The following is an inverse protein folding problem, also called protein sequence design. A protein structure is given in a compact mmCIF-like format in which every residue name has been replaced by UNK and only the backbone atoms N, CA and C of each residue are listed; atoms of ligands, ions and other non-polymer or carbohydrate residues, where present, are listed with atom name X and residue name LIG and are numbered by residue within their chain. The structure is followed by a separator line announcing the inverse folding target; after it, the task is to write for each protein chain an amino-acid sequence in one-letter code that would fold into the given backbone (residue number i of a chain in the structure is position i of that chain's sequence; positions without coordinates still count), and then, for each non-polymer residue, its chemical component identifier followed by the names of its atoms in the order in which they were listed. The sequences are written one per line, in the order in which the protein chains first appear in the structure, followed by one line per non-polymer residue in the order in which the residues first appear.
data_IF_171912280537
#
_entry.id   IF_171912280537
#
_cell.length_a   1.000
_cell.length_b   1.000
_cell.length_c   1.000
_cell.angle_alpha   90.00
_cell.angle_beta   90.00
_cell.angle_gamma   90.00
#
_symmetry.space_group_name_H-M   'P 1'
#
loop_
_entity.id
_entity.type
_entity.pdbx_description
1 polymer ?
#
# COMPACT_ATOMS: atom_id res chain seq x y z
N UNK A 1 75.14 18.13 -31.60
CA UNK A 1 73.85 18.54 -32.42
C UNK A 1 72.93 17.68 -32.67
N UNK A 2 71.84 17.68 -32.09
CA UNK A 2 70.89 16.89 -31.40
C UNK A 2 69.56 17.08 -32.27
N UNK A 3 69.42 17.84 -32.66
CA UNK A 3 68.32 18.38 -33.61
C UNK A 3 67.40 17.55 -35.17
N UNK A 4 68.27 16.05 -35.12
CA UNK A 4 68.00 15.42 -36.93
C UNK A 4 67.50 14.58 -36.29
N UNK A 5 66.21 14.42 -35.11
CA UNK A 5 65.43 13.12 -34.99
C UNK A 5 64.35 12.99 -34.77
N UNK A 6 63.65 14.12 -35.48
CA UNK A 6 62.21 14.49 -35.38
C UNK A 6 61.74 14.64 -34.20
N UNK A 7 61.82 14.28 -33.31
CA UNK A 7 61.12 14.90 -32.01
C UNK A 7 60.97 16.33 -31.78
N UNK A 8 59.81 16.61 -31.77
CA UNK A 8 59.40 18.47 -31.60
C UNK A 8 59.49 18.85 -30.68
N UNK A 9 60.19 20.40 -30.34
CA UNK A 9 60.69 20.26 -29.12
C UNK A 9 59.61 20.65 -28.14
N UNK A 10 59.30 20.53 -26.65
CA UNK A 10 58.93 20.27 -25.53
C UNK A 10 57.25 21.68 -25.78
N UNK A 11 57.25 22.55 -25.99
CA UNK A 11 56.52 23.62 -27.02
C UNK A 11 55.64 22.72 -27.89
N UNK A 12 56.10 22.51 -28.86
CA UNK A 12 55.58 22.23 -30.06
C UNK A 12 54.73 20.62 -30.19
N UNK A 13 55.78 19.67 -29.16
CA UNK A 13 54.99 18.56 -28.84
C UNK A 13 54.35 18.68 -27.73
N UNK A 14 53.98 19.66 -26.84
CA UNK A 14 52.74 19.94 -25.89
C UNK A 14 51.58 20.56 -26.96
N UNK A 15 52.24 21.36 -27.99
CA UNK A 15 50.71 21.91 -28.90
C UNK A 15 49.91 20.74 -29.72
N UNK A 16 51.18 20.09 -29.90
CA UNK A 16 50.85 18.71 -31.15
C UNK A 16 50.00 17.64 -30.26
N UNK A 17 50.19 17.80 -28.93
CA UNK A 17 49.61 16.91 -28.14
C UNK A 17 48.58 17.28 -27.62
N UNK A 18 47.97 18.65 -27.39
CA UNK A 18 47.40 19.56 -27.07
C UNK A 18 46.25 19.43 -28.06
N UNK A 19 46.46 20.01 -29.11
CA UNK A 19 45.74 19.33 -30.42
C UNK A 19 45.15 18.01 -30.90
N UNK A 20 46.21 17.20 -30.33
CA UNK A 20 45.20 15.37 -30.52
C UNK A 20 44.57 15.06 -29.19
N UNK A 21 45.07 15.89 -28.31
CA UNK A 21 44.25 15.37 -26.89
C UNK A 21 42.78 16.58 -26.68
N UNK A 22 42.97 17.80 -27.44
CA UNK A 22 41.47 18.31 -27.50
C UNK A 22 40.79 17.79 -27.77
N UNK A 23 39.91 17.46 -26.67
CA UNK A 23 38.47 16.86 -27.38
C UNK A 23 37.43 17.78 -28.05
N UNK A 24 37.85 17.54 -29.28
CA UNK A 24 36.95 17.98 -30.53
C UNK A 24 35.47 17.76 -30.21
N UNK A 25 34.68 18.58 -31.00
CA UNK A 25 32.99 18.38 -30.92
C UNK A 25 32.90 17.40 -31.47
N UNK A 26 33.38 16.78 -32.55
CA UNK A 26 33.60 15.48 -33.25
C UNK A 26 33.22 14.27 -32.14
N UNK A 27 34.54 14.26 -31.61
CA UNK A 27 35.09 13.20 -30.57
C UNK A 27 34.00 13.61 -29.06
N UNK A 28 33.48 14.56 -28.97
CA UNK A 28 32.46 14.34 -27.82
C UNK A 28 31.30 13.98 -28.20
N UNK A 29 30.59 14.62 -29.37
CA UNK A 29 29.59 13.46 -29.86
C UNK A 29 29.92 12.48 -30.03
N UNK A 30 30.70 11.92 -30.25
CA UNK A 30 31.20 9.99 -30.59
C UNK A 30 31.16 9.51 -29.77
N UNK A 31 31.87 9.91 -28.55
CA UNK A 31 31.78 9.21 -26.97
C UNK A 31 31.09 9.53 -26.37
N UNK A 32 29.70 10.25 -26.18
CA UNK A 32 28.55 10.96 -25.84
C UNK A 32 27.37 9.90 -26.39
N UNK A 33 27.55 9.41 -27.89
CA UNK A 33 26.57 8.72 -28.04
C UNK A 33 27.06 6.80 -28.05
N UNK A 34 28.22 6.76 -28.02
CA UNK A 34 28.40 5.24 -27.19
C UNK A 34 28.38 5.40 -26.36
N UNK A 35 28.50 6.41 -24.76
CA UNK A 35 27.99 6.06 -23.60
C UNK A 35 26.33 6.41 -23.48
N UNK A 36 25.64 6.69 -24.24
CA UNK A 36 24.20 7.34 -23.83
C UNK A 36 22.87 6.89 -24.94
N UNK A 37 23.73 6.29 -26.13
CA UNK A 37 23.60 6.21 -27.30
C UNK A 37 22.16 7.13 -27.77
N UNK A 38 20.57 6.94 -28.58
CA UNK A 38 20.13 8.20 -28.78
C UNK A 38 19.19 8.77 -27.95
N UNK A 39 19.97 8.88 -26.23
CA UNK A 39 19.29 9.51 -25.35
C UNK A 39 19.08 10.84 -25.51
N UNK A 40 20.12 11.04 -25.60
CA UNK A 40 20.02 13.02 -25.63
C UNK A 40 20.63 13.14 -26.99
N UNK A 41 19.45 14.51 -27.28
CA UNK A 41 20.17 15.28 -28.29
C UNK A 41 21.00 16.71 -28.42
N UNK A 42 22.30 17.10 -29.05
CA UNK A 42 23.27 17.66 -28.60
C UNK A 42 23.10 18.62 -29.82
N UNK A 43 21.86 19.06 -31.04
CA UNK A 43 21.71 20.17 -31.54
C UNK A 43 22.00 21.52 -30.93
N UNK A 44 21.74 21.96 -29.57
CA UNK A 44 22.37 22.91 -29.26
C UNK A 44 23.28 23.42 -28.37
N UNK A 45 24.65 21.99 -28.52
CA UNK A 45 25.73 22.36 -27.69
C UNK A 45 26.72 23.42 -28.77
N UNK A 46 26.91 24.50 -27.95
CA UNK A 46 28.22 25.10 -28.10
C UNK A 46 29.34 24.93 -27.30
N UNK A 47 30.40 24.27 -28.09
CA UNK A 47 31.14 23.74 -27.28
C UNK A 47 32.53 24.49 -27.51
N UNK A 48 33.77 24.63 -26.33
CA UNK A 48 34.55 25.02 -26.12
C UNK A 48 35.92 24.10 -25.68
N UNK A 49 35.57 23.33 -25.07
CA UNK A 49 36.48 22.37 -24.30
C UNK A 49 35.80 21.49 -23.30
N UNK A 50 36.10 20.52 -22.90
CA UNK A 50 35.76 19.26 -21.58
C UNK A 50 35.05 19.81 -20.53
N UNK A 51 35.77 20.99 -20.09
CA UNK A 51 35.30 21.23 -18.46
C UNK A 51 34.10 22.26 -18.32
N UNK A 52 33.57 23.15 -19.84
CA UNK A 52 33.01 24.55 -19.78
C UNK A 52 31.44 23.30 -19.89
N UNK A 53 30.46 23.93 -19.05
CA UNK A 53 29.45 23.15 -19.05
C UNK A 53 28.33 23.64 -20.86
N UNK A 54 27.68 22.68 -21.43
CA UNK A 54 27.22 22.52 -22.75
C UNK A 54 25.87 22.90 -21.94
N UNK A 55 25.08 22.47 -23.12
CA UNK A 55 23.38 22.37 -23.45
C UNK A 55 23.20 21.12 -23.95
N UNK A 56 22.54 20.30 -23.15
CA UNK A 56 22.20 19.03 -23.26
C UNK A 56 20.87 18.90 -23.09
N UNK A 57 20.13 18.10 -24.58
CA UNK A 57 18.38 18.23 -24.22
C UNK A 57 18.14 16.49 -24.24
N UNK A 58 18.04 15.97 -22.96
CA UNK A 58 17.69 14.98 -22.24
C UNK A 58 16.54 14.45 -23.55
N UNK A 59 15.96 13.05 -24.30
CA UNK A 59 14.58 13.03 -24.90
C UNK A 59 13.58 12.89 -23.72
N UNK A 60 13.29 12.29 -22.93
CA UNK A 60 12.46 12.70 -21.89
C UNK A 60 12.31 13.86 -20.89
N UNK A 61 13.49 14.66 -20.94
CA UNK A 61 13.21 15.59 -19.54
C UNK A 61 13.72 16.84 -19.95
N UNK A 62 13.93 16.83 -21.11
CA UNK A 62 14.42 18.48 -21.67
C UNK A 62 15.75 18.60 -21.57
N UNK A 63 16.25 19.91 -21.49
CA UNK A 63 17.45 20.64 -21.88
C UNK A 63 17.77 20.82 -20.24
N UNK A 64 19.30 20.26 -20.18
CA UNK A 64 19.97 20.77 -18.82
C UNK A 64 20.98 21.01 -19.14
N UNK A 65 21.74 21.33 -18.59
CA UNK A 65 23.63 22.11 -18.18
C UNK A 65 24.66 21.03 -17.79
N UNK A 66 25.48 20.13 -18.42
CA UNK A 66 26.85 19.50 -17.56
C UNK A 66 28.07 19.72 -18.68
N UNK A 67 28.78 19.51 -18.07
CA UNK A 67 30.23 19.16 -18.35
C UNK A 67 30.64 17.87 -19.92
N UNK A 68 31.09 18.74 -20.98
CA UNK A 68 31.01 17.22 -21.85
C UNK A 68 32.11 16.38 -21.02
N UNK A 69 32.93 15.96 -20.07
CA UNK A 69 33.67 15.41 -19.73
C UNK A 69 33.05 14.16 -18.50
N UNK A 70 32.08 15.08 -17.75
CA UNK A 70 31.08 14.46 -16.94
C UNK A 70 30.10 13.72 -17.71
N UNK A 71 29.75 14.42 -18.72
CA UNK A 71 28.63 13.53 -19.48
C UNK A 71 28.78 12.18 -20.22
N UNK A 72 30.46 12.28 -20.90
CA UNK A 72 30.73 10.99 -21.45
C UNK A 72 31.32 9.60 -20.57
N UNK A 73 31.30 10.31 -19.02
CA UNK A 73 31.56 9.71 -18.13
C UNK A 73 30.15 8.77 -17.71
N UNK A 74 29.50 9.05 -17.94
CA UNK A 74 27.93 8.19 -17.69
C UNK A 74 26.68 8.78 -17.23
N UNK A 75 27.47 10.11 -16.63
CA UNK A 75 26.72 11.19 -15.91
C UNK A 75 24.97 11.21 -16.51
N UNK A 76 23.87 10.76 -15.95
CA UNK A 76 22.98 11.43 -16.81
C UNK A 76 22.59 12.50 -16.81
N UNK A 77 21.28 13.32 -17.00
CA UNK A 77 20.89 14.18 -16.41
C UNK A 77 19.75 14.07 -15.07
N UNK A 78 19.55 14.92 -14.46
CA UNK A 78 19.28 14.81 -13.17
C UNK A 78 18.14 14.39 -12.82
N UNK A 79 16.94 14.22 -13.36
CA UNK A 79 15.66 13.34 -13.66
C UNK A 79 15.80 11.77 -13.87
N UNK A 80 16.89 11.52 -14.97
CA UNK A 80 17.36 10.42 -15.23
C UNK A 80 17.89 9.78 -13.86
N UNK A 81 18.71 10.28 -13.44
CA UNK A 81 19.82 9.77 -12.08
C UNK A 81 18.69 10.02 -11.03
N UNK A 82 17.69 10.63 -10.44
CA UNK A 82 16.71 10.21 -9.49
C UNK A 82 15.67 9.11 -9.95
N UNK A 83 15.23 8.77 -11.21
CA UNK A 83 14.94 7.78 -11.24
C UNK A 83 15.65 6.27 -11.32
N UNK A 84 17.11 6.14 -11.54
CA UNK A 84 17.38 5.43 -11.51
C UNK A 84 18.19 4.86 -9.97
N UNK A 85 17.88 5.96 -9.13
CA UNK A 85 18.49 6.02 -7.75
C UNK A 85 17.50 5.76 -7.39
N UNK A 86 16.11 6.12 -7.11
CA UNK A 86 14.87 5.06 -6.69
C UNK A 86 14.65 4.06 -7.15
N UNK A 87 14.56 3.14 -8.60
CA UNK A 87 14.67 2.17 -8.82
C UNK A 87 15.66 1.07 -7.98
N UNK A 88 16.85 1.72 -8.29
CA UNK A 88 17.97 0.97 -6.71
C UNK A 88 17.39 0.96 -5.99
N UNK A 89 16.66 1.64 -5.13
CA UNK A 89 16.07 1.94 -3.55
C UNK A 89 14.71 1.40 -3.18
N UNK A 90 13.94 0.68 -4.44
CA UNK A 90 12.98 0.01 -4.44
C UNK A 90 12.89 -1.05 -4.11
N UNK A 91 12.45 -1.63 -3.02
CA UNK A 91 12.16 -2.60 -2.43
C UNK A 91 11.50 -3.99 -2.95
N UNK A 92 12.11 -5.35 -2.86
CA UNK A 92 11.53 -6.36 -4.03
C UNK A 92 10.17 -7.01 -3.09
N UNK A 93 9.72 -7.51 -3.97
CA UNK A 93 8.27 -8.64 -2.48
C UNK A 93 8.92 -9.19 -1.72
N UNK A 94 9.87 -9.80 -1.75
CA UNK A 94 10.64 -10.91 -0.92
C UNK A 94 11.00 -9.87 0.40
N UNK A 95 11.55 -8.51 0.04
CA UNK A 95 12.16 -7.44 1.41
C UNK A 95 10.94 -6.96 1.87
N UNK A 96 9.55 -6.22 0.86
CA UNK A 96 8.42 -5.72 1.63
C UNK A 96 7.60 -7.43 2.85
N UNK A 97 7.67 -8.60 2.14
CA UNK A 97 7.09 -9.66 2.92
C UNK A 97 8.08 -10.05 4.22
N UNK A 98 9.42 -9.97 3.88
CA UNK A 98 10.49 -9.69 5.51
C UNK A 98 9.85 -8.66 5.85
N UNK A 99 9.93 -7.50 5.79
CA UNK A 99 9.46 -6.49 6.70
C UNK A 99 8.29 -6.72 7.21
N UNK A 100 7.15 -7.19 6.36
CA UNK A 100 5.71 -6.99 7.00
C UNK A 100 6.08 -8.77 8.22
N UNK A 101 6.86 -9.16 7.94
CA UNK A 101 6.92 -10.64 8.88
C UNK A 101 7.29 -10.10 10.11
N UNK A 102 8.73 -9.46 10.12
CA UNK A 102 8.86 -8.45 11.47
C UNK A 102 8.37 -7.97 12.04
N UNK A 103 7.05 -6.88 11.43
CA UNK A 103 6.29 -6.42 12.39
C UNK A 103 4.97 -7.60 13.00
N UNK A 104 4.29 -8.39 12.20
CA UNK A 104 3.14 -8.69 12.27
C UNK A 104 3.41 -10.34 12.21
N UNK A 105 4.68 -10.75 12.15
CA UNK A 105 4.63 -12.19 12.34
C UNK A 105 3.73 -12.96 11.32
N UNK A 106 3.25 -14.38 11.63
CA UNK A 106 2.18 -15.33 10.79
C UNK A 106 0.92 -14.81 10.84
N UNK A 107 0.38 -13.50 11.63
CA UNK A 107 -1.11 -13.24 11.26
C UNK A 107 -1.36 -12.76 10.01
N UNK A 108 -0.58 -12.74 8.67
CA UNK A 108 -0.98 -12.52 7.36
C UNK A 108 -0.37 -13.04 6.67
N UNK A 109 -0.76 -13.94 5.33
CA UNK A 109 -0.83 -14.40 4.16
C UNK A 109 -0.71 -13.04 2.82
N UNK A 110 0.60 -13.28 2.41
CA UNK A 110 1.01 -12.48 1.31
C UNK A 110 1.33 -13.19 -0.11
N UNK A 111 0.55 -13.98 -0.26
CA UNK A 111 0.60 -15.33 -1.41
C UNK A 111 -0.39 -14.27 -3.10
N UNK A 112 -0.95 -13.22 -2.58
CA UNK A 112 -1.52 -12.79 -3.21
C UNK A 112 -0.71 -11.19 -4.08
N UNK A 113 0.69 -11.02 -2.79
CA UNK A 113 1.21 -9.31 -3.12
C UNK A 113 1.75 -9.44 -3.96
N UNK A 114 1.35 -8.60 -5.11
CA UNK A 114 2.88 -7.94 -5.91
C UNK A 114 2.89 -6.41 -6.09
N UNK A 115 4.02 -6.51 -5.37
CA UNK A 115 4.67 -5.14 -5.10
C UNK A 115 5.20 -4.53 -5.82
N UNK A 116 4.77 -3.32 -6.68
CA UNK A 116 5.24 -2.19 -7.29
C UNK A 116 5.70 -0.99 -6.43
N UNK A 117 5.43 -0.64 -5.76
CA UNK A 117 6.33 0.59 -4.89
C UNK A 117 5.31 0.33 -3.24
N UNK A 118 5.99 1.15 -2.61
CA UNK A 118 5.28 1.52 -1.60
C UNK A 118 4.24 1.75 -0.44
N UNK A 119 3.99 2.95 -1.95
CA UNK A 119 2.52 3.43 -1.73
C UNK A 119 1.43 2.80 -2.03
N UNK A 120 1.94 2.23 -3.31
CA UNK A 120 0.94 1.21 -3.96
C UNK A 120 -0.11 0.38 -3.22
N UNK A 121 -1.65 0.36 -2.89
CA UNK A 121 -1.72 -0.78 -2.03
C UNK A 121 -1.78 -2.46 -2.85
N UNK A 122 -1.43 -3.71 -2.09
CA UNK A 122 -1.71 -4.63 -2.18
C UNK A 122 -2.30 -5.40 -1.14
N UNK A 123 -2.94 -6.53 -1.86
CA UNK A 123 -4.16 -7.38 -1.50
C UNK A 123 -3.53 -7.74 -0.48
N UNK A 124 -3.34 -8.24 0.88
CA UNK A 124 -2.80 -8.87 1.88
C UNK A 124 -3.97 -9.81 2.57
N UNK A 125 -4.19 -10.59 2.67
CA UNK A 125 -4.66 -11.67 3.54
C UNK A 125 -4.55 -12.15 4.80
N UNK A 126 -5.70 -11.44 6.14
CA UNK A 126 -5.29 -11.66 7.32
C UNK A 126 -5.58 -13.06 7.78
N UNK A 127 -4.71 -13.36 8.23
CA UNK A 127 -5.54 -15.07 8.47
C UNK A 127 -7.15 -15.29 9.70
N UNK A 128 -7.25 -14.26 10.00
CA UNK A 128 -8.11 -13.79 10.49
C UNK A 128 -9.64 -13.34 10.27
N UNK A 129 -9.63 -12.27 9.45
CA UNK A 129 -10.37 -11.21 8.71
C UNK A 129 -10.57 -11.27 6.91
N UNK A 130 -10.14 -12.20 6.40
CA UNK A 130 -9.75 -12.59 5.16
C UNK A 130 -9.19 -11.42 4.08
N UNK A 131 -9.51 -10.96 2.97
CA UNK A 131 -8.58 -10.40 2.36
C UNK A 131 -9.01 -8.80 2.42
N UNK A 132 -7.86 -7.56 2.34
CA UNK A 132 -7.92 -6.41 2.51
C UNK A 132 -6.64 -5.59 1.70
N UNK A 133 -6.64 -4.29 1.39
CA UNK A 133 -6.19 -3.48 0.24
C UNK A 133 -5.18 -2.56 1.79
N UNK A 134 -3.74 -2.43 1.31
CA UNK A 134 -3.21 -1.42 2.42
C UNK A 134 -2.04 -1.64 1.43
N UNK A 135 -1.26 -0.13 1.81
CA UNK A 135 -0.11 -0.18 1.32
C UNK A 135 0.95 -0.50 2.00
N UNK A 136 2.13 -0.73 1.39
CA UNK A 136 3.05 -1.97 2.20
C UNK A 136 3.68 -0.73 3.16
N UNK A 137 3.71 0.43 3.07
CA UNK A 137 4.60 1.07 3.56
C UNK A 137 3.51 1.72 5.15
N UNK A 138 2.35 1.77 5.10
CA UNK A 138 1.72 1.77 6.10
C UNK A 138 1.66 -0.17 7.44
N UNK A 139 1.28 -0.85 6.23
CA UNK A 139 1.14 -2.55 6.87
C UNK A 139 2.81 -2.70 7.65
N UNK A 140 4.02 -2.31 6.70
CA UNK A 140 5.15 -3.02 7.12
C UNK A 140 5.67 -2.02 8.92
N UNK A 141 4.72 -0.60 8.80
CA UNK A 141 4.99 0.19 9.94
C UNK A 141 3.98 -0.11 11.48
N UNK A 142 3.35 -1.15 10.95
CA UNK A 142 2.42 -1.87 12.41
C UNK A 142 0.44 -1.62 11.97
N UNK A 143 0.12 -1.20 10.83
CA UNK A 143 -0.99 -0.85 10.67
C UNK A 143 -1.30 -2.64 10.02
N UNK A 144 -2.71 -2.97 10.70
CA UNK A 144 -2.86 -4.17 10.23
C UNK A 144 -4.42 -4.19 9.32
N UNK A 145 -4.91 -5.22 9.80
CA UNK A 145 -6.32 -5.38 8.62
C UNK A 145 -7.42 -4.45 9.58
N UNK A 146 -8.55 -4.17 9.11
CA UNK A 146 -9.31 -3.43 10.11
C UNK A 146 -9.91 -4.21 11.02
N UNK A 147 -10.12 -5.41 10.69
CA UNK A 147 -10.93 -6.38 11.90
C UNK A 147 -9.79 -6.29 12.85
N UNK A 148 -8.93 -6.45 12.66
CA UNK A 148 -7.79 -6.37 13.81
C UNK A 148 -7.23 -5.04 14.49
N UNK A 149 -7.88 -4.06 13.16
CA UNK A 149 -7.47 -2.67 13.91
C UNK A 149 -8.87 -2.42 15.22
N UNK A 150 -9.04 -2.67 16.27
CA UNK A 150 -10.23 -2.54 17.54
C UNK A 150 -9.98 -0.35 17.70
N UNK A 151 -10.01 0.20 16.87
CA UNK A 151 -9.72 1.75 17.32
C UNK A 151 -9.84 1.66 18.85
N UNK A 152 -9.60 2.11 19.86
CA UNK A 152 -10.70 2.66 20.99
C UNK A 152 -11.14 1.84 21.95
N UNK A 153 -10.47 0.48 21.38
CA UNK A 153 -11.06 -1.03 22.27
C UNK A 153 -9.97 -1.30 22.85
N UNK A 154 -9.59 -2.01 24.13
CA UNK A 154 -8.21 -2.04 24.87
C UNK A 154 -8.40 -3.63 24.96
N UNK A 155 -7.79 -4.40 24.12
CA UNK A 155 -8.11 -6.04 24.44
C UNK A 155 -7.33 -6.55 26.08
N UNK A 156 -6.55 -5.42 26.68
CA UNK A 156 -6.16 -5.56 27.81
C UNK A 156 -6.66 -5.26 29.50
N UNK A 157 -8.09 -4.67 28.76
CA UNK A 157 -9.03 -4.31 29.94
C UNK A 157 -9.96 -5.46 29.45
N UNK A 158 -11.04 -5.23 31.05
CA UNK A 158 -12.05 -5.96 30.74
C UNK A 158 -13.47 -5.81 29.90
N UNK A 159 -13.93 -6.35 29.36
CA UNK A 159 -14.68 -5.88 27.89
C UNK A 159 -16.31 -6.84 28.18
N UNK A 160 -16.95 -6.24 27.36
CA UNK A 160 -18.59 -6.42 26.91
C UNK A 160 -18.69 -6.99 25.76
N UNK A 161 -19.25 -8.13 25.70
CA UNK A 161 -19.14 -8.89 24.28
C UNK A 161 -21.18 -8.34 24.18
N UNK A 162 -21.86 -7.89 23.69
CA UNK A 162 -23.12 -7.55 23.49
C UNK A 162 -23.75 -8.47 22.27
N UNK A 163 -25.08 -9.21 22.20
CA UNK A 163 -26.01 -9.42 21.22
C UNK A 163 -26.92 -8.68 21.22
N UNK A 164 -27.44 -7.96 19.93
CA UNK A 164 -28.37 -6.94 19.75
C UNK A 164 -29.34 -7.31 18.94
N UNK A 165 -30.26 -7.27 19.05
CA UNK A 165 -31.82 -7.01 17.86
C UNK A 165 -31.72 -5.32 17.63
N UNK A 166 -31.67 -5.12 16.63
CA UNK A 166 -31.63 -3.50 15.73
C UNK A 166 -32.55 -3.71 14.83
N UNK A 167 -33.74 -3.08 14.82
CA UNK A 167 -34.75 -1.82 13.76
C UNK A 167 -33.75 -1.30 12.92
N UNK A 168 -34.06 -1.56 11.37
CA UNK A 168 -34.08 -0.67 10.36
C UNK A 168 -34.88 0.39 10.06
N UNK A 169 -34.67 1.10 9.17
CA UNK A 169 -35.26 2.16 8.65
C UNK A 169 -36.64 1.31 7.64
N UNK A 170 -36.24 0.45 7.14
CA UNK A 170 -37.45 -0.54 6.61
C UNK A 170 -38.03 -1.51 7.54
N UNK A 171 -38.16 -1.03 9.11
CA UNK A 171 -38.98 -1.44 10.01
C UNK A 171 -38.84 -3.47 10.26
N UNK A 172 -37.54 -4.09 9.38
CA UNK A 172 -36.63 -5.22 9.76
C UNK A 172 -36.09 -5.26 10.92
N UNK A 173 -35.75 -6.65 11.18
CA UNK A 173 -35.01 -6.61 12.76
C UNK A 173 -33.52 -7.52 12.00
N UNK A 174 -32.47 -6.59 12.44
CA UNK A 174 -31.18 -7.25 12.23
C UNK A 174 -30.74 -8.13 13.40
N UNK A 175 -29.61 -8.36 13.53
CA UNK A 175 -29.02 -8.91 15.36
C UNK A 175 -27.42 -8.79 14.72
N UNK A 176 -27.09 -7.86 15.65
CA UNK A 176 -25.48 -6.76 16.21
C UNK A 176 -24.96 -7.72 17.01
N UNK A 177 -23.69 -8.76 16.82
CA UNK A 177 -22.56 -9.06 17.68
C UNK A 177 -21.54 -7.72 17.33
N UNK A 178 -21.17 -7.25 19.19
CA UNK A 178 -19.95 -6.45 19.08
C UNK A 178 -19.15 -6.92 20.35
N UNK A 179 -18.20 -5.80 20.44
CA UNK A 179 -17.50 -5.81 22.05
C UNK A 179 -17.58 -4.24 22.46
N UNK A 180 -17.01 -4.10 23.34
CA UNK A 180 -16.47 -3.23 23.69
C UNK A 180 -16.17 -2.86 25.63
N UNK A 181 -15.05 -2.14 25.65
CA UNK A 181 -14.63 -2.05 27.13
C UNK A 181 -15.37 -0.65 27.92
N UNK A 182 -16.65 -0.22 27.71
CA UNK A 182 -17.35 0.66 28.17
C UNK A 182 -18.78 -0.49 28.00
N UNK A 183 -19.77 0.51 28.49
CA UNK A 183 -21.73 -0.19 28.37
C UNK A 183 -22.03 0.31 26.84
N UNK A 184 -22.65 -0.61 26.22
CA UNK A 184 -23.18 -0.08 25.15
C UNK A 184 -23.92 0.57 24.91
N UNK A 185 -24.71 1.45 26.31
CA UNK A 185 -25.13 3.19 25.99
C UNK A 185 -24.14 4.23 25.77
N UNK A 186 -22.91 3.68 26.05
CA UNK A 186 -21.63 4.78 25.69
C UNK A 186 -21.41 4.64 24.66
N UNK A 187 -21.20 3.01 23.43
CA UNK A 187 -20.61 2.81 22.99
C UNK A 187 -21.83 3.19 21.46
N UNK A 188 -23.05 3.48 21.59
CA UNK A 188 -24.05 4.06 20.64
C UNK A 188 -24.67 5.18 20.65
N UNK A 189 -24.47 5.99 19.76
CA UNK A 189 -25.01 7.42 19.79
C UNK A 189 -26.46 7.39 20.39
N UNK A 190 -27.09 8.23 20.73
CA UNK A 190 -28.98 8.15 21.31
C UNK A 190 -30.29 8.09 20.28
N UNK A 191 -29.56 8.26 19.05
CA UNK A 191 -30.28 7.95 17.65
C UNK A 191 -30.36 6.44 17.22
N UNK A 192 -29.49 5.88 17.80
CA UNK A 192 -28.74 4.34 17.23
C UNK A 192 -29.61 3.28 18.84
N UNK A 193 -29.52 3.99 19.97
CA UNK A 193 -29.83 3.44 21.10
C UNK A 193 -31.54 3.14 21.05
N UNK A 194 -32.65 4.38 20.54
CA UNK A 194 -33.68 4.14 20.14
C UNK A 194 -34.29 2.76 19.46
N UNK A 195 -33.33 2.61 18.44
CA UNK A 195 -33.45 0.85 17.47
C UNK A 195 -32.88 -0.06 18.05
N UNK A 196 -32.40 -0.20 19.13
CA UNK A 196 -31.60 -1.31 19.55
C UNK A 196 -32.26 -2.32 20.68
N UNK A 197 -32.12 -2.90 21.09
CA UNK A 197 -32.82 -4.19 21.97
C UNK A 197 -31.37 -5.17 22.16
N UNK A 198 -31.31 -4.85 23.76
CA UNK A 198 -29.99 -5.75 24.70
C UNK A 198 -30.78 -7.17 24.28
N UNK A 199 -30.57 -8.38 23.88
CA UNK A 199 -30.47 -9.74 24.26
C UNK A 199 -30.07 -9.98 24.97
N UNK A 200 -28.31 -9.91 24.91
CA UNK A 200 -27.46 -10.37 25.67
C UNK A 200 -26.53 -9.59 25.60
N UNK A 201 -25.99 -10.27 26.99
CA UNK A 201 -24.50 -9.37 27.70
C UNK A 201 -23.60 -10.45 28.14
N UNK A 202 -22.61 -10.56 27.45
CA UNK A 202 -21.30 -11.46 28.69
C UNK A 202 -20.18 -10.96 28.86
N UNK A 203 -19.66 -10.65 30.37
CA UNK A 203 -18.56 -9.94 30.93
C UNK A 203 -17.01 -10.74 30.26
N UNK A 204 -15.94 -10.51 30.13
CA UNK A 204 -14.96 -10.86 30.16
C UNK A 204 -13.92 -10.08 30.90
N UNK A 205 -12.88 -10.48 31.53
CA UNK A 205 -12.17 -10.07 32.80
C UNK A 205 -11.18 -9.57 31.62
N UNK A 206 -10.91 -10.07 30.22
CA UNK A 206 -9.63 -9.44 29.50
C UNK A 206 -10.87 -9.52 27.87
N UNK A 207 -10.30 -8.48 27.18
CA UNK A 207 -11.01 -7.93 26.03
C UNK A 207 -10.60 -8.34 24.88
N UNK A 208 -9.48 -9.65 25.17
CA UNK A 208 -8.98 -10.59 24.02
C UNK A 208 -9.91 -11.84 23.61
N UNK A 209 -10.13 -12.15 24.90
CA UNK A 209 -11.12 -13.37 24.87
C UNK A 209 -12.24 -12.94 24.46
N UNK A 210 -12.89 -11.74 24.71
CA UNK A 210 -14.05 -11.38 24.05
C UNK A 210 -14.04 -11.05 22.58
N UNK A 211 -13.13 -10.67 22.04
CA UNK A 211 -12.18 -10.18 20.50
C UNK A 211 -12.48 -11.85 19.78
N UNK A 212 -12.09 -12.38 20.96
CA UNK A 212 -11.77 -13.99 20.22
C UNK A 212 -13.53 -14.70 20.07
N UNK A 213 -13.91 -14.70 20.98
CA UNK A 213 -15.41 -15.04 21.53
C UNK A 213 -16.67 -14.07 19.99
N UNK A 214 -16.48 -13.12 19.58
CA UNK A 214 -16.89 -12.30 18.59
C UNK A 214 -16.69 -12.56 17.41
N UNK A 215 -15.37 -12.98 17.34
CA UNK A 215 -14.88 -13.42 16.03
C UNK A 215 -15.27 -14.95 15.66
N UNK A 216 -15.38 -15.92 16.83
CA UNK A 216 -15.54 -17.07 16.70
C UNK A 216 -17.46 -17.23 15.80
N UNK A 217 -18.19 -16.18 16.66
CA UNK A 217 -19.62 -15.96 16.14
C UNK A 217 -19.70 -15.42 14.60
N UNK A 218 -18.75 -14.47 14.31
CA UNK A 218 -18.81 -14.16 12.96
C UNK A 218 -18.55 -15.01 12.06
N UNK A 219 -16.94 -15.93 12.42
CA UNK A 219 -17.28 -16.58 11.12
C UNK A 219 -17.84 -18.24 11.30
N UNK A 220 -18.89 -18.60 12.37
CA UNK A 220 -19.67 -19.52 12.12
C UNK A 220 -20.75 -19.43 11.53
N UNK A 221 -21.24 -17.27 11.33
CA UNK A 221 -22.44 -17.81 10.81
C UNK A 221 -21.97 -16.74 9.57
N UNK A 222 -21.19 -16.51 8.93
CA UNK A 222 -20.50 -15.76 7.52
C UNK A 222 -21.65 -15.45 7.10
N UNK A 223 -22.10 -16.66 6.53
CA UNK A 223 -23.45 -16.64 5.48
C UNK A 223 -24.85 -15.83 5.87
N UNK A 224 -24.73 -15.76 7.18
CA UNK A 224 -25.71 -14.77 7.23
C UNK A 224 -25.76 -13.74 7.60
N UNK A 225 -24.43 -12.90 7.58
CA UNK A 225 -23.80 -11.78 7.40
C UNK A 225 -24.87 -10.69 6.78
N UNK A 226 -25.26 -9.36 7.12
CA UNK A 226 -26.41 -8.08 6.52
C UNK A 226 -25.14 -8.19 5.71
N UNK A 227 -24.98 -7.74 4.03
CA UNK A 227 -24.43 -7.12 3.39
C UNK A 227 -25.13 -6.06 2.70
N UNK A 228 -26.27 -5.12 3.16
CA UNK A 228 -26.76 -4.12 2.62
C UNK A 228 -26.43 -2.98 3.11
N UNK A 229 -27.65 -1.51 2.84
CA UNK A 229 -26.77 -0.64 3.28
C UNK A 229 -26.39 -0.14 4.63
N UNK A 230 -25.44 0.79 4.92
CA UNK A 230 -25.21 0.87 6.68
C UNK A 230 -26.40 1.52 7.57
N UNK A 231 -26.74 0.71 8.19
CA UNK A 231 -28.00 0.47 9.27
C UNK A 231 -27.91 1.56 10.84
N UNK A 232 -26.46 1.91 11.12
CA UNK A 232 -26.23 2.36 12.25
C UNK A 232 -25.34 3.82 11.77
N UNK A 233 -25.19 4.55 12.81
CA UNK A 233 -24.55 5.69 12.20
C UNK A 233 -22.86 5.45 12.85
N UNK A 234 -22.13 5.06 11.66
CA UNK A 234 -20.46 5.15 12.30
C UNK A 234 -20.05 4.12 12.61
N UNK A 235 -20.71 2.86 12.19
CA UNK A 235 -20.62 1.50 12.85
C UNK A 235 -20.80 0.50 11.17
N UNK A 236 -20.02 -0.49 10.89
CA UNK A 236 -19.61 -0.86 9.80
C UNK A 236 -21.32 -2.24 10.17
N UNK A 237 -21.37 -2.73 8.73
CA UNK A 237 -22.09 -3.97 9.07
C UNK A 237 -21.74 -5.37 9.07
N UNK A 238 -20.72 -5.34 9.22
CA UNK A 238 -20.11 -6.65 9.31
C UNK A 238 -20.35 -7.47 10.23
N UNK A 239 -20.70 -6.67 11.36
CA UNK A 239 -20.85 -7.60 12.75
C UNK A 239 -22.54 -7.83 12.73
N UNK A 240 -23.57 -7.53 11.65
CA UNK A 240 -25.28 -7.91 11.65
C UNK A 240 -25.21 -9.09 11.02
N UNK A 241 -26.27 -9.39 11.20
CA UNK A 241 -26.88 -10.54 10.83
C UNK A 241 -28.63 -10.53 10.31
N UNK A 242 -28.99 -11.03 9.47
CA UNK A 242 -30.12 -11.17 8.97
C UNK A 242 -30.88 -11.77 9.72
N UNK A 243 -30.71 -12.65 10.68
CA UNK A 243 -31.36 -13.90 11.86
C UNK A 243 -30.84 -13.69 12.72
N UNK A 244 -31.44 -14.14 13.44
CA UNK A 244 -31.31 -14.70 15.13
C UNK A 244 -30.01 -15.67 15.33
N UNK A 245 -29.11 -15.92 14.79
CA UNK A 245 -28.38 -16.61 14.86
C UNK A 245 -27.67 -17.76 15.95
N UNK A 246 -28.24 -16.89 17.37
CA UNK A 246 -27.84 -17.37 18.41
C UNK A 246 -29.34 -17.81 19.33
N UNK A 247 -30.38 -17.72 18.92
CA UNK A 247 -31.60 -18.02 19.40
C UNK A 247 -32.13 -17.38 20.20
N UNK A 248 -31.42 -16.65 20.85
CA UNK A 248 -31.62 -15.59 22.24
C UNK A 248 -33.39 -14.89 21.92
N UNK A 249 -33.56 -14.44 20.83
CA UNK A 249 -34.90 -13.89 20.58
C UNK A 249 -36.04 -14.43 21.02
N UNK A 250 -37.20 -13.95 21.78
CA UNK A 250 -38.51 -14.29 22.51
C UNK A 250 -39.83 -13.73 22.40
N UNK A 251 -39.36 -12.59 21.31
CA UNK A 251 -40.70 -11.69 21.21
C UNK A 251 -41.24 -12.14 19.90
N UNK A 252 -42.85 -11.35 20.13
CA UNK A 252 -43.57 -11.85 18.75
C UNK A 252 -43.90 -10.78 18.24
N UNK A 253 -43.59 -10.71 16.76
CA UNK A 253 -44.29 -10.15 15.98
C UNK A 253 -42.91 -9.30 15.23
N UNK A 254 -41.41 -10.36 14.86
CA UNK A 254 -40.95 -9.98 14.08
C UNK A 254 -40.73 -9.66 12.79
N UNK A 255 -40.17 -9.02 11.56
CA UNK A 255 -40.22 -8.57 10.56
C UNK A 255 -38.65 -8.67 9.98
N UNK A 256 -38.36 -10.45 9.18
CA UNK A 256 -37.23 -10.49 8.50
C UNK A 256 -36.46 -10.09 7.45
N UNK A 257 -35.63 -10.08 6.85
CA UNK A 257 -34.59 -9.67 6.44
C UNK A 257 -34.56 -10.89 5.12
N UNK A 258 -35.27 -10.69 4.21
CA UNK A 258 -34.91 -12.15 3.49
C UNK A 258 -33.73 -11.70 2.62
N UNK A 259 -32.57 -12.02 2.83
CA UNK A 259 -31.25 -12.21 1.95
C UNK A 259 -31.42 -13.34 1.17
N UNK A 260 -30.71 -13.05 -0.02
CA UNK A 260 -30.64 -13.92 -1.43
C UNK A 260 -29.76 -15.22 -0.87
N UNK A 261 -30.51 -16.32 -0.29
CA UNK A 261 -29.60 -17.73 -0.35
C UNK A 261 -29.33 -17.85 -1.53
N UNK A 262 -28.18 -18.64 -1.79
CA UNK A 262 -27.75 -19.67 -2.82
C UNK A 262 -28.79 -21.05 -2.55
N UNK A 263 -29.98 -20.61 -3.02
CA UNK A 263 -30.86 -22.03 -3.14
C UNK A 263 -31.49 -21.51 -4.31
N UNK A 264 -30.76 -21.47 -5.40
CA UNK A 264 -31.34 -22.02 -6.68
C UNK A 264 -29.92 -22.78 -7.48
N UNK A 265 -29.57 -24.00 -6.97
CA UNK A 265 -28.78 -24.94 -8.29
C UNK A 265 -29.08 -26.25 -7.23
N UNK A 266 -30.37 -26.55 -7.27
CA UNK A 266 -30.81 -28.00 -7.13
C UNK A 266 -31.49 -27.75 -8.84
N UNK A 267 -30.71 -28.16 -9.81
CA UNK A 267 -31.23 -28.40 -11.06
C UNK A 267 -31.68 -29.94 -11.12
N UNK A 268 -33.03 -29.88 -11.43
CA UNK A 268 -33.37 -31.25 -11.56
C UNK A 268 -32.47 -32.79 -11.91
N UNK A 269 -32.63 -33.62 -11.31
CA UNK A 269 -32.76 -35.21 -11.62
C UNK A 269 -33.30 -35.47 -10.20
#
# INVERSE_FOLDING_TARGET
MSHLRGFNCPSCGRESTAQKLGHSLERFLQDAKAMHGDRYDYSEVDYTNALTKVKIICSKHGAFYQTPSSHINGVNCSKCSDIASADKRRLTTEDFIRAAWLTHGDRYDYSKVNYVTALEKVEIICSEHGSFWQSPINHSRGSGCPGCAVSGFDQTKPATLYYLAVLTDSNETLYKIGITNLSVHKRFPSIDLERIRTLKIWQFDQGADAAQEELRILREFEDDQYLGPDVLVGAGNTELFVRDVLGLENEVGLKYFKQWSQESFDLDE
#
